data_IF_270572315293
#
_entry.id   IF_270572315293
#
_cell.length_a   1.000
_cell.length_b   1.000
_cell.length_c   1.000
_cell.angle_alpha   90.00
_cell.angle_beta   90.00
_cell.angle_gamma   90.00
#
_symmetry.space_group_name_H-M   'P 1'
#
loop_
_entity.id
_entity.type
_entity.pdbx_description
1 polymer ?
#
# COMPACT_ATOMS: atom_id res chain seq x y z
N UNK A 1 -44.60 13.55 -75.63
CA UNK A 1 -43.60 14.04 -74.62
C UNK A 1 -42.93 13.22 -73.92
N UNK A 2 -41.69 12.92 -74.17
CA UNK A 2 -41.22 11.71 -73.66
C UNK A 2 -40.79 12.47 -72.01
N UNK A 3 -41.26 11.70 -70.80
CA UNK A 3 -40.49 11.71 -69.76
C UNK A 3 -39.00 12.04 -69.44
N UNK A 4 -38.44 12.60 -68.74
CA UNK A 4 -37.16 12.35 -68.30
C UNK A 4 -36.72 11.65 -67.00
N UNK A 5 -35.89 11.00 -67.65
CA UNK A 5 -35.44 9.81 -66.17
C UNK A 5 -35.32 10.71 -64.85
N UNK A 6 -35.77 9.99 -63.89
CA UNK A 6 -35.73 10.80 -62.48
C UNK A 6 -33.92 10.74 -61.90
N UNK A 7 -33.71 11.30 -61.27
CA UNK A 7 -32.39 11.91 -61.03
C UNK A 7 -31.60 11.01 -59.88
N UNK A 8 -30.36 10.73 -60.11
CA UNK A 8 -29.77 9.26 -59.13
C UNK A 8 -29.71 9.71 -57.66
N UNK A 9 -29.87 8.93 -57.05
CA UNK A 9 -29.80 9.24 -55.20
C UNK A 9 -28.75 9.74 -54.93
N UNK A 10 -28.63 10.38 -53.92
CA UNK A 10 -27.49 10.94 -53.33
C UNK A 10 -26.27 10.16 -52.78
N UNK A 11 -25.14 10.27 -52.85
CA UNK A 11 -24.06 9.48 -52.67
C UNK A 11 -24.44 8.92 -51.17
N UNK A 12 -24.43 9.56 -50.25
CA UNK A 12 -24.67 9.31 -48.53
C UNK A 12 -25.38 7.81 -48.57
N UNK A 13 -27.09 8.14 -49.33
CA UNK A 13 -27.43 6.88 -49.16
C UNK A 13 -26.96 5.52 -49.87
N UNK A 14 -26.76 5.82 -51.37
CA UNK A 14 -25.34 4.45 -52.21
C UNK A 14 -24.55 4.39 -50.70
N UNK A 15 -23.61 5.09 -50.29
CA UNK A 15 -22.52 4.38 -49.29
C UNK A 15 -23.52 3.78 -48.32
N UNK A 16 -24.42 3.41 -47.84
CA UNK A 16 -25.23 3.40 -46.57
C UNK A 16 -25.80 2.04 -46.86
N UNK A 17 -25.93 1.65 -48.18
CA UNK A 17 -26.32 0.68 -48.56
C UNK A 17 -25.34 -0.43 -49.10
N UNK A 18 -23.83 0.43 -49.04
CA UNK A 18 -22.81 -0.63 -50.10
C UNK A 18 -21.70 -1.06 -48.46
N UNK A 19 -21.87 -2.68 -48.59
CA UNK A 19 -21.05 -3.12 -47.90
C UNK A 19 -19.13 -1.94 -47.37
N UNK A 20 -18.93 -1.74 -46.33
CA UNK A 20 -18.12 -1.23 -46.04
C UNK A 20 -16.06 -2.01 -46.95
N UNK A 21 -15.79 -0.59 -47.31
CA UNK A 21 -14.66 -1.22 -48.08
C UNK A 21 -13.68 -1.51 -46.92
N UNK A 22 -12.70 -2.91 -47.47
CA UNK A 22 -11.79 -3.15 -46.29
C UNK A 22 -10.76 -2.23 -46.04
N UNK A 23 -10.20 -2.29 -44.75
CA UNK A 23 -9.60 -0.85 -45.04
C UNK A 23 -7.95 -1.22 -45.62
N UNK A 24 -7.38 -0.10 -46.20
CA UNK A 24 -6.21 -0.47 -46.79
C UNK A 24 -5.15 -0.40 -45.82
N UNK A 25 -4.04 -0.91 -46.54
CA UNK A 25 -2.43 -1.28 -45.08
C UNK A 25 -2.29 0.18 -44.89
N UNK A 26 -2.48 1.01 -45.69
CA UNK A 26 -1.88 2.49 -45.14
C UNK A 26 -2.89 3.51 -43.98
N UNK A 27 -3.66 2.73 -44.24
CA UNK A 27 -4.98 3.21 -42.62
C UNK A 27 -4.32 2.35 -41.52
N UNK A 28 -3.55 1.37 -41.94
CA UNK A 28 -2.85 0.67 -40.78
C UNK A 28 -1.70 1.50 -39.83
N UNK A 29 -1.66 2.57 -40.73
CA UNK A 29 0.07 3.26 -40.62
C UNK A 29 0.08 4.48 -39.89
N UNK A 30 -1.73 4.89 -40.38
CA UNK A 30 -2.34 6.00 -39.16
C UNK A 30 -2.67 6.14 -38.01
N UNK A 31 -1.95 6.44 -37.19
CA UNK A 31 -1.81 6.40 -35.40
C UNK A 31 -3.30 6.94 -34.58
N UNK A 32 -3.84 6.14 -34.39
CA UNK A 32 -5.56 6.11 -33.68
C UNK A 32 -5.45 7.49 -33.04
N UNK A 33 -6.88 8.40 -33.17
CA UNK A 33 -6.35 9.15 -31.89
C UNK A 33 -6.75 8.98 -30.74
N UNK A 34 -6.20 9.96 -29.30
CA UNK A 34 -6.36 10.14 -28.11
C UNK A 34 -7.39 9.31 -27.86
N UNK A 35 -7.60 8.29 -27.15
CA UNK A 35 -8.37 7.81 -26.42
C UNK A 35 -9.88 6.50 -27.29
N UNK A 36 -9.09 6.82 -28.32
CA UNK A 36 -9.62 4.99 -29.10
C UNK A 36 -8.90 4.22 -29.28
N UNK A 37 -9.73 3.01 -28.38
CA UNK A 37 -8.90 1.51 -28.76
C UNK A 37 -9.88 0.43 -29.74
N UNK A 38 -8.89 0.41 -30.73
CA UNK A 38 -9.11 -0.21 -31.73
C UNK A 38 -9.37 -1.93 -31.14
N UNK A 39 -10.86 -2.57 -30.66
CA UNK A 39 -10.97 -3.78 -30.00
C UNK A 39 -11.39 -4.82 -31.49
N UNK A 40 -9.89 -5.23 -32.07
CA UNK A 40 -9.86 -6.07 -32.47
C UNK A 40 -10.79 -7.23 -32.15
N UNK A 41 -12.22 -7.65 -33.03
CA UNK A 41 -12.67 -8.80 -32.71
C UNK A 41 -12.35 -9.87 -33.14
N UNK A 42 -11.24 -10.89 -31.75
CA UNK A 42 -10.70 -12.17 -32.64
C UNK A 42 -10.13 -12.92 -30.82
N UNK A 43 -10.82 -13.63 -30.65
CA UNK A 43 -11.03 -14.50 -30.01
C UNK A 43 -10.80 -14.45 -28.10
N UNK A 44 -11.71 -15.35 -27.64
CA UNK A 44 -11.76 -15.49 -25.98
C UNK A 44 -10.44 -15.83 -25.31
N UNK A 45 -10.00 -14.93 -24.15
CA UNK A 45 -10.13 -16.43 -22.70
C UNK A 45 -10.08 -15.46 -21.88
N UNK A 46 -10.40 -15.73 -21.06
CA UNK A 46 -10.46 -15.14 -19.38
C UNK A 46 -9.69 -14.19 -18.66
N UNK A 47 -10.76 -13.95 -18.00
CA UNK A 47 -10.33 -13.27 -15.97
C UNK A 47 -9.45 -11.72 -15.99
N UNK A 48 -10.89 -10.98 -16.01
CA UNK A 48 -11.08 -10.05 -14.90
C UNK A 48 -10.19 -9.82 -14.16
N UNK A 49 -8.94 -9.26 -14.36
CA UNK A 49 -8.75 -7.75 -13.05
C UNK A 49 -7.14 -7.07 -13.14
N UNK A 50 -7.35 -6.29 -13.50
CA UNK A 50 -6.46 -4.84 -12.81
C UNK A 50 -4.94 -4.84 -13.72
N UNK A 51 -4.52 -4.93 -14.03
CA UNK A 51 -3.63 -3.74 -14.49
C UNK A 51 -3.14 -3.58 -16.22
N UNK A 52 -3.64 -1.77 -16.48
CA UNK A 52 -2.83 -1.89 -17.81
C UNK A 52 -1.96 -2.05 -18.30
N UNK A 53 -1.92 -2.64 -19.69
CA UNK A 53 -1.31 -3.49 -20.79
C UNK A 53 0.14 -2.25 -21.23
N UNK A 54 0.90 -3.33 -21.28
CA UNK A 54 2.20 -2.74 -22.01
C UNK A 54 2.10 -2.37 -23.24
N UNK A 55 2.39 -1.07 -23.41
CA UNK A 55 3.28 -0.18 -24.29
C UNK A 55 4.06 0.46 -24.49
N UNK A 56 5.62 0.49 -25.07
CA UNK A 56 6.69 1.01 -24.91
C UNK A 56 6.75 2.74 -24.09
N UNK A 57 6.42 3.31 -23.33
CA UNK A 57 6.27 4.59 -23.28
C UNK A 57 7.32 5.36 -22.46
N UNK A 58 7.71 6.30 -23.05
CA UNK A 58 8.93 7.45 -23.35
C UNK A 58 9.26 6.71 -21.70
N UNK A 59 10.41 7.07 -21.37
CA UNK A 59 10.65 6.61 -19.90
C UNK A 59 10.37 7.26 -18.69
N UNK A 60 10.26 8.61 -19.22
CA UNK A 60 9.98 9.92 -18.49
C UNK A 60 8.25 9.62 -17.74
N UNK A 61 7.45 9.22 -18.11
CA UNK A 61 6.23 8.68 -18.53
C UNK A 61 5.92 7.72 -17.31
N UNK A 62 6.89 6.48 -17.58
CA UNK A 62 7.33 5.55 -16.58
C UNK A 62 7.84 5.97 -15.06
N UNK A 63 8.69 6.79 -15.24
CA UNK A 63 9.58 7.29 -13.67
C UNK A 63 8.12 8.15 -13.11
N UNK A 64 7.54 8.63 -13.59
CA UNK A 64 6.38 9.79 -12.80
C UNK A 64 5.35 8.63 -11.86
N UNK A 65 4.52 7.27 -12.92
CA UNK A 65 3.92 6.76 -12.33
C UNK A 65 4.85 5.85 -11.71
N UNK A 66 6.15 5.43 -11.35
CA UNK A 66 6.54 4.73 -10.20
C UNK A 66 6.58 5.48 -9.29
N UNK A 67 6.75 6.76 -9.30
CA UNK A 67 6.84 7.71 -7.62
C UNK A 67 5.51 8.02 -6.95
N UNK A 68 4.57 7.94 -8.12
CA UNK A 68 3.31 7.95 -7.63
C UNK A 68 2.69 6.82 -6.81
N UNK A 69 3.55 5.36 -7.26
CA UNK A 69 3.13 4.12 -7.06
C UNK A 69 3.70 4.11 -5.54
N UNK A 70 5.30 4.55 -5.54
CA UNK A 70 6.21 4.60 -4.95
C UNK A 70 5.88 5.43 -3.03
N UNK A 71 5.09 6.61 -3.72
CA UNK A 71 3.89 7.42 -2.40
C UNK A 71 3.26 6.65 -2.33
N UNK A 72 2.21 6.04 -2.58
CA UNK A 72 1.01 5.34 -2.53
C UNK A 72 1.65 3.91 -1.29
N UNK A 73 2.61 3.62 -1.60
CA UNK A 73 3.81 2.49 -0.87
C UNK A 73 4.32 3.26 0.29
N UNK A 74 4.53 4.25 0.69
CA UNK A 74 5.20 4.99 1.66
C UNK A 74 3.81 5.28 2.43
N UNK A 75 3.20 5.70 1.83
CA UNK A 75 1.85 5.62 2.37
C UNK A 75 1.25 4.54 3.07
N UNK A 76 1.37 3.14 2.53
CA UNK A 76 0.48 2.21 3.11
C UNK A 76 0.43 1.48 4.78
N UNK A 77 1.88 1.61 5.82
CA UNK A 77 1.91 1.80 7.09
C UNK A 77 0.58 2.36 7.75
N UNK A 78 0.45 4.11 7.39
CA UNK A 78 -0.10 5.10 8.11
C UNK A 78 -1.84 4.23 8.17
N UNK A 79 -2.21 3.65 7.14
CA UNK A 79 -3.59 3.03 7.20
C UNK A 79 -3.75 1.81 8.45
N UNK A 80 -2.52 1.24 8.04
CA UNK A 80 -2.58 0.30 9.65
C UNK A 80 -2.63 1.57 11.28
N UNK A 81 -2.38 2.07 11.31
CA UNK A 81 -2.06 3.33 12.77
C UNK A 81 -3.59 3.03 13.06
N UNK A 82 -4.74 4.03 12.16
CA UNK A 82 -6.11 3.85 13.17
C UNK A 82 -6.43 2.66 13.37
N UNK A 83 -6.38 1.39 12.77
CA UNK A 83 -6.68 0.47 12.60
C UNK A 83 -6.24 -0.60 14.12
N UNK A 84 -5.06 -0.48 14.23
CA UNK A 84 -3.98 -1.01 15.36
C UNK A 84 -4.66 0.16 16.32
N UNK A 85 -4.53 1.42 16.40
CA UNK A 85 -4.65 2.54 17.66
C UNK A 85 -6.99 1.89 18.37
N UNK A 86 -6.96 1.69 17.23
CA UNK A 86 -8.50 1.14 17.70
C UNK A 86 -8.62 -0.11 18.09
N UNK A 87 -8.58 -1.13 17.37
CA UNK A 87 -7.86 -3.00 18.36
C UNK A 87 -7.88 -2.29 19.50
N UNK A 88 -6.62 -1.74 19.52
CA UNK A 88 -5.59 -1.60 21.05
C UNK A 88 -6.44 -0.72 22.17
N UNK A 89 -6.90 0.58 21.74
CA UNK A 89 -8.30 0.71 22.41
C UNK A 89 -9.43 0.16 23.02
N UNK A 90 -9.94 -0.46 22.35
CA UNK A 90 -10.84 -1.65 22.32
C UNK A 90 -10.89 -3.19 23.09
N UNK A 91 -9.61 -3.27 22.94
CA UNK A 91 -9.11 -4.67 23.54
C UNK A 91 -8.63 -4.49 24.85
N UNK A 92 -8.71 -3.29 25.34
CA UNK A 92 -8.36 -3.35 27.45
C UNK A 92 -6.88 -3.41 27.39
N UNK A 93 -6.60 -3.12 28.94
CA UNK A 93 -5.54 -3.48 29.40
C UNK A 93 -5.18 -4.88 29.76
N UNK A 94 -6.31 -6.05 29.67
CA UNK A 94 -6.85 -7.24 30.01
C UNK A 94 -5.08 -8.32 29.69
N UNK A 95 -4.40 -8.63 30.83
CA UNK A 95 -3.32 -9.46 30.44
C UNK A 95 -3.44 -10.87 30.43
N UNK A 96 -3.91 -11.23 28.71
CA UNK A 96 -4.34 -12.09 28.39
C UNK A 96 -3.13 -12.74 27.23
N UNK A 97 -3.31 -14.69 27.10
CA UNK A 97 -1.81 -15.02 26.19
C UNK A 97 -2.47 -13.91 24.74
N UNK A 98 -3.64 -14.00 24.33
CA UNK A 98 -3.90 -13.24 23.11
C UNK A 98 -3.25 -11.94 22.99
N UNK A 99 -3.25 -10.99 24.23
CA UNK A 99 -2.61 -10.18 24.33
C UNK A 99 -1.23 -9.87 23.87
N UNK A 100 -0.56 -11.05 24.47
CA UNK A 100 0.69 -11.05 23.98
C UNK A 100 1.34 -11.32 22.62
N UNK A 101 0.62 -12.30 22.20
CA UNK A 101 0.69 -12.36 20.90
C UNK A 101 0.08 -11.36 19.77
N UNK A 102 -1.13 -10.79 20.10
CA UNK A 102 -1.29 -9.65 19.35
C UNK A 102 -0.16 -8.69 19.59
N UNK A 103 0.11 -8.08 20.47
CA UNK A 103 1.76 -7.29 20.54
C UNK A 103 2.82 -7.70 20.02
N UNK A 104 3.54 -8.96 19.94
CA UNK A 104 4.35 -9.85 19.33
C UNK A 104 4.11 -8.72 17.37
N UNK A 105 2.61 -9.66 17.05
CA UNK A 105 2.24 -8.85 15.86
C UNK A 105 2.38 -7.92 15.43
N UNK A 106 2.50 -7.14 16.64
CA UNK A 106 2.22 -5.23 16.19
C UNK A 106 3.47 -4.93 16.35
N UNK A 107 5.04 -5.60 16.61
CA UNK A 107 6.16 -5.51 16.62
C UNK A 107 6.58 -6.15 15.79
N UNK A 108 6.62 -6.90 15.37
CA UNK A 108 7.06 -8.26 13.88
C UNK A 108 6.96 -7.65 13.06
N UNK A 109 5.77 -6.68 12.49
CA UNK A 109 5.24 -6.06 11.24
C UNK A 109 5.94 -4.61 11.08
N UNK A 110 6.16 -4.11 11.65
CA UNK A 110 6.84 -2.66 11.69
C UNK A 110 8.72 -2.97 11.73
N UNK A 111 9.01 -4.13 12.45
CA UNK A 111 10.26 -4.18 12.08
C UNK A 111 10.53 -4.87 10.87
N UNK A 112 9.63 -5.97 10.68
CA UNK A 112 10.33 -6.50 9.25
C UNK A 112 10.06 -5.29 8.27
N UNK A 113 8.96 -4.26 8.02
CA UNK A 113 8.82 -3.43 7.20
C UNK A 113 10.22 -2.73 7.19
N UNK A 114 10.57 -2.25 8.22
CA UNK A 114 11.95 -1.38 8.10
C UNK A 114 13.21 -2.43 7.82
N UNK A 115 13.79 -3.50 7.72
CA UNK A 115 14.54 -4.39 7.36
C UNK A 115 13.97 -4.53 5.87
N UNK A 116 12.67 -4.53 5.73
CA UNK A 116 12.43 -4.86 4.33
C UNK A 116 12.64 -3.66 3.38
N UNK A 117 13.23 -2.37 3.83
CA UNK A 117 12.39 -1.18 3.12
C UNK A 117 13.20 -1.58 1.39
N UNK A 118 14.42 -1.62 2.08
CA UNK A 118 15.60 -1.58 0.61
C UNK A 118 14.87 -2.58 -0.15
N UNK A 119 13.78 -4.00 -0.10
CA UNK A 119 13.31 -4.66 -1.01
C UNK A 119 12.17 -3.94 -1.70
N UNK A 120 11.38 -3.24 -0.89
CA UNK A 120 10.00 -2.74 -1.24
C UNK A 120 10.68 -1.60 -2.63
N UNK A 121 11.79 -0.95 -2.06
CA UNK A 121 12.08 0.25 -3.36
C UNK A 121 13.05 -0.14 -4.12
N UNK A 122 13.44 -1.43 -3.86
CA UNK A 122 14.20 -1.51 -5.69
C UNK A 122 13.58 -1.54 -6.94
N UNK A 123 12.49 -2.22 -6.89
CA UNK A 123 11.86 -2.19 -7.47
C UNK A 123 11.66 -0.80 -8.42
N UNK A 124 11.90 0.06 -7.63
CA UNK A 124 11.37 1.65 -7.98
C UNK A 124 12.55 2.42 -8.44
N UNK A 125 14.42 1.84 -8.18
CA UNK A 125 15.36 2.94 -8.51
C UNK A 125 15.74 3.13 -9.74
N UNK A 126 15.12 3.92 -10.15
CA UNK A 126 15.65 5.25 -11.37
C UNK A 126 16.73 5.57 -11.47
N UNK A 127 17.51 6.02 -12.08
CA UNK A 127 18.72 6.98 -11.85
C UNK A 127 18.03 8.42 -11.69
N UNK A 128 16.91 8.78 -12.47
CA UNK A 128 16.84 10.11 -12.72
C UNK A 128 15.38 10.57 -11.40
N UNK A 129 15.31 9.59 -10.80
CA UNK A 129 14.10 9.66 -9.56
C UNK A 129 14.89 8.85 -8.09
N UNK A 130 16.08 8.68 -7.97
CA UNK A 130 16.84 8.32 -6.94
C UNK A 130 16.55 9.42 -5.74
N UNK A 131 16.96 10.69 -5.99
CA UNK A 131 16.81 11.92 -4.47
C UNK A 131 15.32 12.13 -4.18
N UNK A 132 14.04 11.77 -5.41
CA UNK A 132 13.02 12.17 -4.57
C UNK A 132 12.29 10.49 -3.81
N UNK A 133 13.20 9.39 -4.43
CA UNK A 133 12.98 8.15 -3.63
C UNK A 133 13.43 7.98 -2.09
N UNK A 134 14.52 8.99 -2.38
CA UNK A 134 14.85 8.87 -1.18
C UNK A 134 14.25 9.61 0.35
N UNK A 135 13.61 10.83 -0.07
CA UNK A 135 12.31 10.72 0.80
C UNK A 135 11.01 10.54 0.98
N UNK A 136 10.83 9.34 0.10
CA UNK A 136 9.68 8.73 -0.29
C UNK A 136 10.02 7.38 1.14
N UNK A 137 11.45 7.34 1.05
CA UNK A 137 11.69 6.04 2.15
C UNK A 137 11.97 6.92 3.18
N UNK A 138 12.09 7.62 3.55
CA UNK A 138 11.89 8.34 4.74
C UNK A 138 10.85 8.70 5.27
N UNK A 139 10.06 8.87 4.65
CA UNK A 139 8.59 8.70 5.24
C UNK A 139 7.97 7.38 5.73
N UNK A 140 8.17 6.19 4.55
CA UNK A 140 7.94 4.99 4.78
C UNK A 140 8.77 4.84 6.35
N UNK A 141 9.97 4.70 6.37
CA UNK A 141 10.41 4.73 7.94
C UNK A 141 10.07 5.28 9.11
N UNK A 142 9.57 6.98 8.88
CA UNK A 142 8.93 7.38 10.11
C UNK A 142 8.22 6.81 10.31
N UNK A 143 6.87 6.19 9.29
CA UNK A 143 5.48 5.91 9.30
C UNK A 143 5.51 4.28 10.45
N UNK A 144 6.75 3.60 10.15
CA UNK A 144 7.03 2.58 10.48
C UNK A 144 7.20 2.58 12.19
N UNK A 145 7.86 3.75 12.11
CA UNK A 145 8.62 3.96 13.56
C UNK A 145 7.48 4.32 14.58
N UNK A 146 6.36 5.17 14.28
CA UNK A 146 5.17 5.52 14.38
C UNK A 146 4.28 4.57 14.97
N UNK A 147 4.35 3.43 14.34
CA UNK A 147 3.64 2.44 14.33
C UNK A 147 4.44 1.58 15.42
N UNK A 148 5.94 1.73 15.78
CA UNK A 148 6.43 1.11 16.66
C UNK A 148 6.38 1.40 18.03
N UNK A 149 6.10 2.84 18.22
CA UNK A 149 5.93 3.44 18.86
C UNK A 149 4.81 3.70 20.20
N UNK A 150 3.82 3.40 19.27
CA UNK A 150 2.73 3.06 19.62
C UNK A 150 2.58 1.83 20.24
N UNK A 151 2.71 0.68 20.23
CA UNK A 151 3.17 -0.68 20.10
C UNK A 151 4.01 -0.49 21.70
N UNK A 152 5.46 0.07 21.68
CA UNK A 152 6.28 0.43 23.29
C UNK A 152 4.99 1.42 24.06
N UNK A 153 4.37 2.09 23.48
CA UNK A 153 3.79 2.28 24.84
C UNK A 153 2.35 1.69 25.14
N UNK A 154 1.48 0.75 24.32
CA UNK A 154 0.85 -0.21 24.77
C UNK A 154 1.21 -1.13 25.78
N UNK A 155 2.35 -1.80 25.46
CA UNK A 155 3.29 -2.48 26.38
C UNK A 155 3.65 -2.50 27.59
N UNK A 156 3.75 -0.71 27.51
CA UNK A 156 4.53 0.29 28.66
C UNK A 156 2.90 0.09 29.53
N UNK A 157 1.82 0.51 29.04
CA UNK A 157 0.83 0.27 29.57
C UNK A 157 -0.03 -1.04 30.11
N UNK A 158 -0.20 -2.14 29.40
CA UNK A 158 0.13 -3.31 30.02
C UNK A 158 0.95 -4.12 30.87
N UNK A 159 1.93 -2.95 31.46
CA UNK A 159 3.11 -3.29 32.68
C UNK A 159 4.10 -4.60 32.18
N UNK A 160 4.38 -5.16 30.96
CA UNK A 160 4.80 -6.01 30.52
C UNK A 160 6.56 -5.91 30.35
N UNK A 161 6.85 -3.95 29.98
CA UNK A 161 8.22 -4.15 30.69
C UNK A 161 8.76 -4.00 31.76
N UNK A 162 9.94 -4.36 32.01
CA UNK A 162 10.48 -4.46 33.39
C UNK A 162 10.74 -3.02 33.94
N UNK A 163 10.41 -2.42 34.21
CA UNK A 163 10.14 -0.20 34.13
C UNK A 163 9.49 -0.27 35.52
N UNK A 164 9.02 -1.13 36.48
CA UNK A 164 8.17 -1.34 37.47
C UNK A 164 9.43 -1.73 39.02
N UNK A 165 9.71 -1.21 39.69
CA UNK A 165 10.08 -1.95 41.06
C UNK A 165 9.41 -3.12 41.03
N UNK A 166 8.26 -3.63 41.06
CA UNK A 166 7.76 -4.61 41.49
C UNK A 166 8.47 -5.98 40.50
N UNK A 167 8.97 -5.24 39.08
CA UNK A 167 9.99 -6.52 38.48
C UNK A 167 11.21 -6.93 38.67
N UNK A 168 11.34 -6.33 39.93
CA UNK A 168 12.73 -6.41 40.20
C UNK A 168 12.67 -7.10 42.16
N UNK A 169 11.34 -7.07 42.37
CA UNK A 169 11.48 -7.09 43.88
C UNK A 169 11.67 -8.28 44.24
N UNK A 170 11.75 -9.35 43.34
CA UNK A 170 12.38 -10.81 43.73
C UNK A 170 14.12 -10.22 43.52
N UNK A 171 14.83 -9.78 43.29
CA UNK A 171 16.13 -9.19 43.20
C UNK A 171 16.55 -8.27 44.43
N UNK A 172 15.33 -7.49 45.18
CA UNK A 172 15.53 -6.37 45.94
C UNK A 172 15.74 -6.97 47.41
N UNK A 173 17.20 -6.85 48.11
CA UNK A 173 17.29 -7.04 49.35
C UNK A 173 16.27 -6.63 50.51
N UNK A 174 15.73 -7.67 51.09
CA UNK A 174 14.77 -7.52 52.40
C UNK A 174 15.88 -6.09 53.25
N UNK A 175 14.55 -5.80 54.03
CA UNK A 175 15.14 -4.47 54.89
C UNK A 175 15.20 -4.94 56.07
N UNK A 176 16.43 -5.26 56.34
CA UNK A 176 16.44 -5.87 57.75
C UNK A 176 16.37 -4.31 58.63
N UNK A 177 15.53 -5.03 59.58
CA UNK A 177 14.91 -3.84 61.16
C UNK A 177 16.53 -4.04 61.89
N UNK A 178 16.67 -2.57 61.93
CA UNK A 178 17.94 -2.20 63.12
C UNK A 178 17.79 -2.88 64.36
N UNK A 179 16.52 -2.74 64.70
CA UNK A 179 15.68 -2.91 66.38
C UNK A 179 15.24 -4.01 66.77
N UNK A 180 15.16 -5.16 67.26
CA UNK A 180 13.90 -6.38 67.73
C UNK A 180 13.62 -5.88 69.18
N UNK A 181 12.64 -5.12 69.50
CA UNK A 181 12.00 -5.23 70.52
C UNK A 181 11.61 -5.88 70.88
N UNK A 182 11.54 -7.26 72.41
CA UNK A 182 11.10 -8.22 73.25
C UNK A 182 10.31 -7.45 74.15
N UNK A 183 9.27 -8.18 74.50
CA UNK A 183 8.16 -8.12 75.07
C UNK A 183 8.46 -7.88 76.69
N UNK A 184 8.15 -7.59 77.56
CA UNK A 184 8.60 -7.36 78.96
C UNK A 184 8.80 -8.14 80.13
N UNK A 185 7.16 -9.23 79.78
CA UNK A 185 5.96 -9.79 80.63
C UNK A 185 6.28 -11.26 79.94
N UNK A 186 7.06 -12.23 80.45
CA UNK A 186 6.92 -13.75 80.30
C UNK A 186 6.62 -14.03 82.13
#
# INVERSE_FOLDING_TARGET
MASLPPPPPPQWVVRMNTPMPRPSKEAASIPDPPGFSRKTAGKNNRAQQSSTTSAPSKPVETDTLKLKKAWEIALAPSKQIPMNAIMMYMSGNSLQIFSIMMVFMLFKGPIQGLINTNAVFAKFDTEGTRAKLLGVKAIYVVMQLVLLCLGIWKVNAMGLLPTTRSDWLAWESERQPLERAYFAFG
#
